data_IF_557826555789
#
_entry.id   IF_557826555789
#
_cell.length_a   1.000
_cell.length_b   1.000
_cell.length_c   1.000
_cell.angle_alpha   90.00
_cell.angle_beta   90.00
_cell.angle_gamma   90.00
#
_symmetry.space_group_name_H-M   'P 1'
#
loop_
_entity.id
_entity.type
_entity.pdbx_description
1 polymer ?
#
# COMPACT_ATOMS: atom_id res chain seq x y z
N UNK A 1 7.64 34.82 19.77
CA UNK A 1 7.78 35.11 18.66
C UNK A 1 8.56 35.08 17.63
N UNK A 2 8.61 33.78 16.88
CA UNK A 2 9.36 33.09 16.15
C UNK A 2 8.18 32.96 14.75
N UNK A 3 7.71 34.27 14.61
CA UNK A 3 6.73 34.56 13.26
C UNK A 3 7.05 34.28 12.01
N UNK A 4 8.44 34.69 11.68
CA UNK A 4 9.55 34.40 10.55
C UNK A 4 9.66 33.50 10.11
N UNK A 5 9.71 32.37 10.70
CA UNK A 5 9.59 30.55 10.04
C UNK A 5 8.36 29.82 10.11
N UNK A 6 7.20 30.63 10.33
CA UNK A 6 5.58 30.62 10.16
C UNK A 6 5.34 31.28 8.54
N UNK A 7 5.87 32.21 8.81
CA UNK A 7 5.70 33.40 7.37
C UNK A 7 6.51 33.31 6.59
N UNK A 8 7.38 32.22 6.07
CA UNK A 8 8.69 31.49 5.23
C UNK A 8 8.07 30.12 4.79
N UNK A 9 6.77 29.92 5.79
CA UNK A 9 6.33 28.50 5.18
C UNK A 9 5.36 28.52 4.57
N UNK A 10 4.47 29.92 4.46
CA UNK A 10 3.45 29.88 3.88
C UNK A 10 3.34 30.37 2.05
N UNK A 11 4.68 30.61 1.61
CA UNK A 11 4.89 31.29 0.16
C UNK A 11 5.05 30.24 -0.75
N UNK A 12 5.18 28.90 -0.57
CA UNK A 12 5.41 27.79 -1.35
C UNK A 12 4.04 27.84 -1.51
N UNK A 13 3.16 27.31 -2.61
CA UNK A 13 1.69 27.28 -3.40
C UNK A 13 1.45 25.46 -2.72
N UNK A 14 2.29 24.61 -1.70
CA UNK A 14 1.48 23.58 -1.57
C UNK A 14 1.16 23.52 -0.10
N UNK A 15 0.44 22.51 0.78
CA UNK A 15 0.12 22.97 2.18
C UNK A 15 1.44 22.23 2.51
N UNK A 16 2.11 23.35 3.12
CA UNK A 16 3.22 23.57 4.48
C UNK A 16 3.46 22.60 5.38
N UNK A 17 1.95 21.26 5.66
CA UNK A 17 2.19 20.40 6.17
C UNK A 17 2.57 19.32 5.57
N UNK A 18 2.90 19.03 4.33
CA UNK A 18 3.14 18.15 3.32
C UNK A 18 4.44 18.31 2.77
N UNK A 19 5.26 19.20 3.03
CA UNK A 19 6.42 19.34 2.25
C UNK A 19 7.72 19.07 3.46
N UNK A 20 8.26 18.45 3.15
CA UNK A 20 9.50 17.45 3.68
C UNK A 20 10.54 18.50 3.95
N UNK A 21 11.23 18.68 2.82
CA UNK A 21 12.08 19.91 3.24
C UNK A 21 12.12 20.89 4.16
N UNK A 22 10.45 21.72 4.05
CA UNK A 22 10.30 22.64 4.88
C UNK A 22 10.16 22.66 5.83
N UNK A 23 9.10 21.21 7.05
CA UNK A 23 9.05 20.38 8.30
C UNK A 23 10.61 20.25 8.20
N UNK A 24 11.54 19.80 8.05
CA UNK A 24 13.00 20.35 8.57
C UNK A 24 13.66 21.51 8.24
N UNK A 25 13.26 22.40 7.58
CA UNK A 25 13.44 23.66 7.22
C UNK A 25 14.73 23.84 6.59
N UNK A 26 14.81 22.74 5.50
CA UNK A 26 16.44 22.34 5.23
C UNK A 26 15.79 22.66 3.33
N UNK A 27 16.94 22.97 1.99
CA UNK A 27 16.67 23.33 1.39
C UNK A 27 16.66 21.88 0.11
N UNK A 28 16.22 21.27 -0.90
CA UNK A 28 16.71 20.36 -1.40
C UNK A 28 18.11 20.04 -1.99
N UNK A 29 18.81 20.87 -1.78
CA UNK A 29 19.99 20.67 -2.04
C UNK A 29 20.92 20.57 -0.59
N UNK A 30 20.37 20.47 0.52
CA UNK A 30 20.82 20.21 1.78
C UNK A 30 21.69 18.93 1.74
N UNK A 31 22.71 18.75 2.44
CA UNK A 31 23.59 17.60 2.85
C UNK A 31 22.90 16.87 3.61
N UNK A 32 23.75 15.39 3.59
CA UNK A 32 22.60 14.05 4.18
C UNK A 32 22.74 14.58 5.99
N UNK A 33 24.44 14.89 6.69
CA UNK A 33 24.64 15.93 7.50
C UNK A 33 24.04 16.81 7.75
N UNK A 34 23.42 17.91 7.41
CA UNK A 34 22.46 18.93 7.40
C UNK A 34 21.30 18.01 7.59
N UNK A 35 20.65 17.70 7.10
CA UNK A 35 19.44 17.02 7.71
C UNK A 35 19.25 16.70 8.70
N UNK A 36 20.94 15.70 9.19
CA UNK A 36 20.88 14.90 10.31
C UNK A 36 20.73 16.19 11.97
N UNK A 37 21.79 17.03 11.72
CA UNK A 37 21.48 18.28 12.08
C UNK A 37 20.96 19.04 12.86
N UNK A 38 20.08 19.51 11.79
CA UNK A 38 18.53 20.28 11.58
C UNK A 38 17.53 19.52 12.45
N UNK A 39 17.40 18.26 11.95
CA UNK A 39 16.67 17.27 12.82
C UNK A 39 16.68 16.75 14.12
N UNK A 40 17.64 16.99 14.69
CA UNK A 40 17.94 17.10 16.25
C UNK A 40 18.30 18.13 17.00
N UNK A 41 18.23 19.65 16.27
CA UNK A 41 17.57 20.76 16.86
C UNK A 41 15.70 20.92 16.78
N UNK A 42 15.01 20.54 15.53
CA UNK A 42 13.90 20.92 15.52
C UNK A 42 13.53 19.73 16.90
N UNK A 43 14.17 18.21 16.76
CA UNK A 43 13.38 17.52 17.71
C UNK A 43 13.52 17.74 19.25
N UNK A 44 14.75 18.72 19.65
CA UNK A 44 14.96 19.30 21.16
C UNK A 44 13.67 19.78 21.55
N UNK A 45 13.40 21.09 20.23
CA UNK A 45 12.14 22.01 20.52
C UNK A 45 10.76 21.75 20.72
N UNK A 46 10.41 20.07 19.58
CA UNK A 46 9.27 19.92 19.30
C UNK A 46 9.08 18.44 20.71
N UNK A 47 9.95 18.11 21.22
CA UNK A 47 9.94 16.91 22.73
C UNK A 47 8.86 16.77 23.00
N UNK A 48 8.25 16.00 23.21
CA UNK A 48 6.92 15.87 23.84
C UNK A 48 6.97 15.94 25.57
N UNK A 49 8.03 15.46 25.91
CA UNK A 49 8.45 15.60 27.34
C UNK A 49 8.71 16.90 27.95
N UNK A 50 9.18 17.98 26.56
CA UNK A 50 9.08 19.56 27.43
C UNK A 50 8.22 20.45 26.94
N UNK A 51 7.07 19.58 26.11
CA UNK A 51 6.05 20.49 25.20
C UNK A 51 5.07 19.33 25.73
N UNK A 52 4.91 18.85 27.18
CA UNK A 52 3.84 18.26 27.66
C UNK A 52 2.48 18.17 27.39
N UNK A 53 1.56 19.45 27.27
CA UNK A 53 0.20 20.40 27.25
C UNK A 53 -0.04 20.54 25.84
N UNK A 54 1.10 19.87 24.94
CA UNK A 54 0.65 21.02 23.24
C UNK A 54 0.61 19.31 22.57
N UNK A 55 -0.06 19.41 22.16
CA UNK A 55 -0.56 18.13 21.11
C UNK A 55 -0.06 18.10 19.83
N UNK A 56 -0.13 19.66 19.36
CA UNK A 56 0.46 20.11 18.05
C UNK A 56 1.96 19.74 17.66
N UNK A 57 2.65 19.82 18.75
CA UNK A 57 3.89 19.37 18.94
C UNK A 57 4.25 18.08 18.80
N UNK A 58 3.04 17.60 19.69
CA UNK A 58 3.42 15.86 19.25
C UNK A 58 2.85 15.36 17.69
N UNK A 59 2.10 15.55 16.65
CA UNK A 59 1.86 15.75 15.65
C UNK A 59 3.36 16.61 14.94
N UNK A 60 3.89 17.85 15.18
CA UNK A 60 4.62 18.23 14.26
C UNK A 60 6.21 17.19 14.46
N UNK A 61 6.29 16.86 16.07
CA UNK A 61 6.85 16.00 15.63
C UNK A 61 6.85 14.63 15.04
N UNK A 62 6.07 14.06 14.93
CA UNK A 62 5.89 12.76 14.36
C UNK A 62 5.79 12.87 12.56
N UNK A 63 5.42 14.36 12.04
CA UNK A 63 5.64 14.82 10.61
C UNK A 63 7.54 15.00 10.56
N UNK A 64 7.74 15.92 11.60
CA UNK A 64 9.42 15.63 11.70
C UNK A 64 10.29 14.30 11.28
N UNK A 65 9.84 13.41 12.42
CA UNK A 65 10.18 11.89 11.93
C UNK A 65 9.96 11.43 10.79
N UNK A 66 8.86 11.93 10.12
CA UNK A 66 8.56 11.02 8.84
C UNK A 66 9.29 12.08 7.53
N UNK A 67 9.97 12.86 7.86
CA UNK A 67 10.50 13.87 7.09
C UNK A 67 11.80 13.23 7.12
N UNK A 68 12.59 13.09 8.14
CA UNK A 68 13.93 12.44 8.06
C UNK A 68 13.72 11.31 8.03
N UNK A 69 12.86 10.53 7.88
CA UNK A 69 13.10 8.71 7.42
C UNK A 69 12.99 8.61 6.23
N UNK A 70 12.43 9.67 5.19
CA UNK A 70 12.17 10.24 3.92
C UNK A 70 13.60 10.74 3.18
N UNK A 71 13.77 11.74 3.50
CA UNK A 71 15.24 12.62 3.11
C UNK A 71 16.10 12.22 3.71
N UNK A 72 16.45 11.54 4.54
CA UNK A 72 18.34 10.36 4.57
C UNK A 72 18.36 9.00 3.95
N UNK A 73 17.09 8.79 3.29
CA UNK A 73 17.38 7.19 2.52
C UNK A 73 17.25 8.03 1.21
N UNK A 74 18.25 7.97 -0.07
CA UNK A 74 18.28 8.35 -0.95
C UNK A 74 17.21 7.95 -1.65
N UNK A 75 17.28 6.34 -1.78
CA UNK A 75 16.05 6.05 -2.86
C UNK A 75 14.43 6.34 -2.39
N UNK A 76 14.23 6.77 -1.37
CA UNK A 76 12.96 7.39 -0.83
C UNK A 76 12.93 8.88 -1.19
N UNK A 77 13.96 9.97 -0.95
CA UNK A 77 14.30 11.10 -1.25
C UNK A 77 14.16 11.28 -2.75
N UNK A 78 14.59 10.19 -3.86
CA UNK A 78 13.88 10.05 -5.13
C UNK A 78 12.70 9.79 -5.74
N UNK A 79 12.07 9.32 -4.76
CA UNK A 79 10.75 9.03 -4.88
C UNK A 79 10.05 10.22 -4.77
N UNK A 80 10.23 10.84 -3.70
CA UNK A 80 9.72 11.92 -2.97
C UNK A 80 9.52 13.08 -4.11
N UNK A 81 10.69 13.01 -4.44
CA UNK A 81 11.07 14.45 -5.48
C UNK A 81 10.22 13.85 -6.66
N UNK A 82 10.03 12.62 -7.56
CA UNK A 82 9.27 12.01 -8.33
C UNK A 82 7.77 12.45 -8.22
N UNK A 83 7.16 12.05 -7.21
CA UNK A 83 5.28 12.38 -6.36
C UNK A 83 5.31 13.79 -6.28
N UNK A 84 6.25 14.59 -5.83
CA UNK A 84 6.18 16.21 -5.45
C UNK A 84 6.13 16.87 -6.95
N UNK A 85 7.19 16.17 -8.28
CA UNK A 85 6.51 16.91 -9.82
C UNK A 85 5.70 15.96 -10.05
N UNK A 86 4.82 15.21 -9.83
CA UNK A 86 3.49 14.51 -10.76
C UNK A 86 2.64 15.28 -10.28
N UNK A 87 2.48 16.15 -9.61
CA UNK A 87 1.22 17.05 -8.94
C UNK A 87 0.67 16.30 -8.82
N UNK A 88 0.82 15.00 -8.33
CA UNK A 88 -0.89 14.03 -7.66
C UNK A 88 -1.24 14.37 -6.19
N UNK A 89 -2.19 14.66 -5.98
CA UNK A 89 -3.47 15.37 -4.82
C UNK A 89 -3.18 14.04 -3.88
N UNK A 90 -2.71 12.99 -3.72
CA UNK A 90 -2.62 12.06 -3.00
C UNK A 90 -1.82 12.03 -1.84
N UNK A 91 -1.27 11.57 -0.56
CA UNK A 91 -0.54 11.86 0.16
C UNK A 91 0.92 11.08 0.18
N UNK A 92 2.06 11.57 -0.05
CA UNK A 92 3.30 10.78 -0.24
C UNK A 92 3.48 9.40 0.52
N UNK A 93 3.11 9.31 1.76
CA UNK A 93 2.77 7.95 2.52
C UNK A 93 2.00 6.64 1.26
N UNK A 94 0.95 7.62 1.04
CA UNK A 94 -0.24 6.41 -0.41
C UNK A 94 0.68 5.79 -1.18
N UNK A 95 1.06 6.93 -1.87
CA UNK A 95 2.18 6.91 -3.43
C UNK A 95 3.34 5.72 -3.22
N UNK A 96 4.15 5.96 -1.80
CA UNK A 96 4.77 4.56 -1.47
C UNK A 96 4.12 2.91 -1.30
N UNK A 97 2.72 2.96 -0.44
CA UNK A 97 2.19 1.66 -0.34
C UNK A 97 1.38 1.29 -2.06
N UNK A 98 1.17 2.01 -2.84
CA UNK A 98 0.54 1.92 -4.38
C UNK A 98 1.58 0.56 -5.15
N UNK A 99 2.43 0.30 -4.30
CA UNK A 99 3.72 -0.33 -4.86
C UNK A 99 3.99 -1.75 -4.42
N UNK A 100 3.90 -1.86 -2.95
CA UNK A 100 4.01 -3.17 -2.17
C UNK A 100 3.24 -4.06 -1.85
N UNK A 101 1.52 -3.49 -1.64
CA UNK A 101 0.37 -4.32 -1.71
C UNK A 101 -0.15 -5.01 -3.19
N UNK A 102 1.21 -5.58 -3.77
CA UNK A 102 0.60 -6.63 -4.38
C UNK A 102 -1.05 -7.05 -4.19
N UNK A 103 -1.95 -7.05 -5.11
CA UNK A 103 -2.84 -7.68 -5.39
C UNK A 103 -3.30 -9.32 -4.72
N UNK A 104 -3.05 -9.49 -3.15
CA UNK A 104 -2.85 -10.85 -3.02
C UNK A 104 -3.96 -11.59 -3.06
N UNK A 105 -5.37 -10.96 -4.01
CA UNK A 105 -6.40 -12.00 -4.13
C UNK A 105 -6.55 -12.30 -5.57
N UNK A 106 -5.32 -11.89 -6.03
CA UNK A 106 -4.88 -12.08 -7.96
C UNK A 106 -3.77 -12.84 -8.32
N UNK A 107 -3.33 -13.89 -6.77
CA UNK A 107 -2.78 -15.18 -7.22
C UNK A 107 -3.70 -15.81 -6.72
N UNK A 108 -4.25 -17.06 -7.65
CA UNK A 108 -4.89 -18.34 -7.02
C UNK A 108 -3.45 -18.91 -6.89
N UNK A 109 -3.41 -19.69 -6.00
CA UNK A 109 -2.77 -20.94 -5.82
C UNK A 109 -3.51 -21.91 -6.54
N UNK A 110 -2.25 -21.75 -7.42
CA UNK A 110 -2.70 -23.27 -7.98
C UNK A 110 -1.80 -24.35 -6.78
N UNK A 111 -2.29 -24.79 -6.31
CA UNK A 111 -1.77 -26.49 -5.90
C UNK A 111 -2.13 -27.18 -6.78
N UNK A 112 -1.16 -27.30 -7.40
CA UNK A 112 -0.60 -28.45 -8.17
C UNK A 112 -1.04 -30.11 -7.56
N UNK A 113 -1.97 -30.37 -7.97
CA UNK A 113 -2.93 -31.85 -7.12
C UNK A 113 -1.10 -32.93 -7.47
N UNK A 114 -1.10 -32.94 -6.14
CA UNK A 114 -0.15 -34.12 -5.86
C UNK A 114 -0.44 -35.17 -6.92
N UNK A 115 0.28 -34.80 -8.25
CA UNK A 115 0.37 -36.62 -8.44
C UNK A 115 2.25 -36.58 -8.87
N UNK A 116 2.97 -36.89 -7.55
CA UNK A 116 3.89 -37.62 -8.25
C UNK A 116 3.86 -39.52 -8.78
N UNK A 117 4.29 -39.57 -9.90
CA UNK A 117 3.88 -40.52 -10.71
C UNK A 117 5.67 -41.01 -10.73
N UNK A 118 5.54 -42.17 -9.39
CA UNK A 118 6.57 -43.00 -9.62
C UNK A 118 6.16 -44.22 -8.22
N UNK A 119 6.05 -45.65 -7.99
CA UNK A 119 6.83 -46.73 -8.94
C UNK A 119 5.54 -48.06 -8.41
N UNK A 120 4.96 -48.54 -9.19
CA UNK A 120 5.17 -50.57 -9.18
C UNK A 120 5.52 -51.16 -10.28
N UNK A 121 5.98 -51.96 -10.96
CA UNK A 121 5.92 -52.32 -12.29
C UNK A 121 5.44 -53.89 -11.93
N UNK A 122 4.61 -54.41 -12.47
CA UNK A 122 4.48 -56.01 -12.92
C UNK A 122 3.05 -56.01 -13.24
N UNK A 123 3.24 -56.43 -14.41
CA UNK A 123 1.83 -57.66 -15.06
C UNK A 123 0.81 -58.19 -14.28
N UNK A 124 0.07 -57.88 -15.18
CA UNK A 124 -0.53 -59.47 -15.68
C UNK A 124 -2.16 -59.34 -16.59
N UNK A 125 -2.04 -59.65 -18.02
CA UNK A 125 -3.34 -59.96 -18.42
C UNK A 125 -5.06 -59.21 -18.44
N UNK A 126 -5.35 -59.43 -19.40
CA UNK A 126 -6.76 -59.45 -19.79
C UNK A 126 -7.55 -58.44 -20.26
N UNK A 127 -7.56 -58.36 -22.19
CA UNK A 127 -8.16 -58.06 -22.69
C UNK A 127 -9.86 -58.23 -22.27
N UNK A 128 -10.49 -57.17 -21.88
CA UNK A 128 -11.93 -57.09 -22.22
C UNK A 128 -12.57 -55.97 -22.00
N UNK A 129 -12.82 -55.33 -24.13
CA UNK A 129 -13.78 -54.35 -23.93
C UNK A 129 -15.47 -54.50 -23.38
N UNK A 130 -15.81 -53.49 -22.96
CA UNK A 130 -17.26 -53.70 -22.67
C UNK A 130 -17.25 -52.09 -22.76
N UNK A 131 -18.28 -51.56 -24.03
CA UNK A 131 -19.17 -50.24 -24.43
C UNK A 131 -20.27 -50.76 -23.56
N UNK A 132 -20.79 -49.53 -22.81
CA UNK A 132 -22.55 -49.42 -22.76
C UNK A 132 -22.60 -47.93 -23.48
N UNK A 133 -23.24 -48.25 -24.84
CA UNK A 133 -24.05 -46.83 -25.36
C UNK A 133 -24.83 -46.75 -24.12
N UNK A 134 -24.93 -45.50 -24.03
CA UNK A 134 -25.50 -44.63 -22.86
C UNK A 134 -25.80 -42.96 -22.69
N UNK A 135 -26.84 -42.57 -23.90
CA UNK A 135 -27.34 -41.49 -24.46
C UNK A 135 -26.79 -40.35 -24.08
N UNK A 136 -26.27 -39.57 -24.44
CA UNK A 136 -26.03 -37.89 -24.35
C UNK A 136 -27.31 -37.42 -24.31
N UNK A 137 -27.74 -36.86 -23.41
CA UNK A 137 -29.15 -36.01 -22.93
C UNK A 137 -29.91 -35.97 -21.75
N UNK A 138 -30.41 -34.83 -21.01
CA UNK A 138 -30.86 -34.71 -19.75
C UNK A 138 -29.51 -34.45 -18.82
N UNK A 139 -29.29 -33.04 -18.60
CA UNK A 139 -29.44 -32.47 -17.64
C UNK A 139 -29.21 -31.27 -17.96
N UNK A 140 -29.55 -29.91 -19.23
CA UNK A 140 -29.74 -28.90 -19.39
C UNK A 140 -30.88 -28.47 -18.58
N UNK A 141 -31.55 -28.31 -17.59
CA UNK A 141 -32.77 -27.52 -17.33
C UNK A 141 -32.52 -26.37 -16.99
N UNK A 142 -32.89 -25.28 -18.40
CA UNK A 142 -32.98 -24.11 -18.30
C UNK A 142 -34.00 -23.49 -17.00
N UNK A 143 -33.06 -23.01 -15.89
CA UNK A 143 -33.60 -22.41 -14.96
C UNK A 143 -33.74 -20.77 -15.53
N UNK A 144 -35.29 -20.63 -16.04
CA UNK A 144 -35.06 -18.89 -16.38
C UNK A 144 -34.96 -18.33 -15.33
N UNK A 145 -33.76 -17.16 -16.07
CA UNK A 145 -33.58 -15.78 -14.51
C UNK A 145 -34.23 -15.14 -13.85
N UNK A 146 -35.57 -15.59 -13.95
CA UNK A 146 -36.72 -14.79 -12.81
C UNK A 146 -36.87 -15.45 -11.37
N UNK A 147 -36.34 -16.37 -11.16
CA UNK A 147 -36.22 -17.00 -10.22
C UNK A 147 -35.48 -16.73 -9.58
N UNK A 148 -34.03 -16.54 -9.57
CA UNK A 148 -32.93 -15.69 -9.14
C UNK A 148 -33.31 -14.23 -8.45
N UNK A 149 -34.07 -13.84 -9.55
CA UNK A 149 -33.77 -12.09 -9.16
C UNK A 149 -35.43 -11.97 -8.30
N UNK A 150 -36.32 -13.10 -8.23
CA UNK A 150 -37.50 -13.38 -6.68
C UNK A 150 -36.42 -13.37 -5.72
N UNK A 151 -35.64 -14.00 -5.63
CA UNK A 151 -34.75 -14.46 -3.97
C UNK A 151 -34.34 -13.59 -3.42
N UNK A 152 -33.68 -12.60 -4.28
CA UNK A 152 -33.33 -11.33 -3.94
C UNK A 152 -34.02 -10.15 -3.17
N UNK A 153 -35.17 -10.10 -3.68
CA UNK A 153 -36.29 -9.32 -3.77
C UNK A 153 -37.24 -9.19 -1.89
N UNK A 154 -36.85 -10.60 -1.54
CA UNK A 154 -37.75 -10.96 -0.12
C UNK A 154 -36.52 -11.05 1.17
N UNK A 155 -35.06 -10.26 0.89
CA UNK A 155 -34.94 -9.91 2.49
C UNK A 155 -34.86 -8.36 2.74
N UNK A 156 -36.21 -8.60 3.62
CA UNK A 156 -36.15 -7.61 4.36
C UNK A 156 -34.89 -7.22 5.90
N UNK A 157 -34.77 -6.22 5.92
CA UNK A 157 -33.58 -5.83 6.81
C UNK A 157 -34.25 -6.33 8.29
#
# INVERSE_FOLDING_TARGET
MNTFFDDILKETGRAADEDYYKILGCDELSTDEQLQCEYKVRALELHPDKNPNNSEAALQFQKLQAAKDVLLDSEKRRKYDKWRKSGLMMPFQQYLNLNITSLHWVTKKTKEPMLTESAHQSSTTGLKSCEPQGSLSSWRKEEPASELLKKFRNYEI
#
